data_IF_294711610805
#
_entry.id   IF_294711610805
#
_cell.length_a   1.000
_cell.length_b   1.000
_cell.length_c   1.000
_cell.angle_alpha   90.00
_cell.angle_beta   90.00
_cell.angle_gamma   90.00
#
_symmetry.space_group_name_H-M   'P 1'
#
loop_
_entity.id
_entity.type
_entity.pdbx_description
1 polymer ?
#
# COMPACT_ATOMS: atom_id res chain seq x y z
N UNK A 1 6.68 -25.89 13.94
CA UNK A 1 7.67 -25.16 12.57
C UNK A 1 7.25 -24.30 11.97
N UNK A 2 7.27 -23.23 11.78
CA UNK A 2 7.71 -22.13 10.93
C UNK A 2 7.76 -23.12 9.01
N UNK A 3 6.45 -22.58 8.41
CA UNK A 3 7.65 -23.19 6.83
C UNK A 3 7.58 -21.94 6.36
N UNK A 4 8.81 -23.03 5.60
CA UNK A 4 9.93 -21.57 4.66
C UNK A 4 9.22 -21.71 3.33
N UNK A 5 9.32 -20.71 2.23
CA UNK A 5 8.82 -20.55 0.90
C UNK A 5 9.89 -19.82 0.24
N UNK A 6 10.71 -20.61 -0.44
CA UNK A 6 11.65 -19.45 -1.40
C UNK A 6 11.15 -19.13 -2.85
N UNK A 7 10.81 -18.07 -3.19
CA UNK A 7 10.83 -17.57 -4.37
C UNK A 7 11.40 -16.92 -5.35
N UNK A 8 11.79 -17.98 -6.17
CA UNK A 8 12.77 -17.99 -7.11
C UNK A 8 12.58 -17.08 -8.17
N UNK A 9 11.48 -16.24 -8.57
CA UNK A 9 10.78 -15.18 -9.35
C UNK A 9 11.24 -14.30 -8.78
N UNK A 10 11.51 -12.75 -9.57
CA UNK A 10 11.12 -11.58 -9.05
C UNK A 10 12.66 -10.35 -9.26
N UNK A 11 12.42 -9.62 -9.18
CA UNK A 11 13.78 -8.69 -9.20
C UNK A 11 13.56 -7.42 -8.63
N UNK A 12 14.92 -7.02 -7.76
CA UNK A 12 15.37 -5.93 -7.04
C UNK A 12 16.36 -4.88 -7.91
N UNK A 13 15.40 -3.54 -7.37
CA UNK A 13 15.21 -2.78 -8.15
C UNK A 13 16.48 -2.03 -7.17
N UNK A 14 17.99 -1.39 -8.07
CA UNK A 14 18.83 -0.52 -7.03
C UNK A 14 18.85 0.58 -7.27
N UNK A 15 17.68 1.03 -6.19
CA UNK A 15 17.85 2.72 -6.07
C UNK A 15 18.51 3.39 -5.02
N UNK A 16 18.92 4.46 -5.64
CA UNK A 16 19.40 5.23 -4.18
C UNK A 16 18.71 5.95 -3.68
N UNK A 17 19.00 6.57 -2.34
CA UNK A 17 18.30 7.37 -1.50
C UNK A 17 17.42 6.80 -0.60
N UNK A 18 18.13 5.86 -0.14
CA UNK A 18 17.07 4.61 0.88
C UNK A 18 17.45 5.91 2.44
N UNK A 19 16.00 5.52 2.80
CA UNK A 19 16.09 6.15 4.25
C UNK A 19 16.96 5.48 5.33
N UNK A 20 17.56 6.70 6.45
CA UNK A 20 18.37 6.00 7.13
C UNK A 20 17.51 5.59 8.53
N UNK A 21 18.32 4.48 8.82
CA UNK A 21 17.45 3.99 10.00
C UNK A 21 17.59 5.03 11.52
N UNK A 22 17.25 6.28 11.47
CA UNK A 22 17.14 6.82 11.98
C UNK A 22 15.87 7.63 12.31
N UNK A 23 15.10 7.88 13.66
CA UNK A 23 13.76 9.15 13.42
C UNK A 23 14.16 10.22 13.33
N UNK A 24 14.18 11.05 12.29
CA UNK A 24 14.79 12.58 12.29
C UNK A 24 13.84 13.84 12.67
N UNK A 25 12.83 13.26 12.57
CA UNK A 25 11.46 14.23 13.57
C UNK A 25 10.08 13.48 14.09
N UNK A 26 9.37 13.80 14.64
CA UNK A 26 8.15 13.95 14.65
C UNK A 26 7.47 14.97 14.21
N UNK A 27 6.50 14.69 13.31
CA UNK A 27 5.97 15.35 12.44
C UNK A 27 4.13 15.63 13.28
N UNK A 28 3.24 16.69 13.89
CA UNK A 28 2.20 16.85 13.99
C UNK A 28 1.99 17.71 12.84
N UNK A 29 1.30 17.47 12.03
CA UNK A 29 0.28 18.54 10.78
C UNK A 29 0.05 19.40 11.38
N UNK A 30 -0.79 20.71 11.25
CA UNK A 30 -1.57 21.68 11.29
C UNK A 30 -2.98 21.36 10.57
N UNK A 31 -2.55 20.36 9.69
CA UNK A 31 -3.86 20.13 8.62
C UNK A 31 -3.49 18.91 7.84
N UNK A 32 -4.97 17.97 8.40
CA UNK A 32 -4.67 16.38 7.92
C UNK A 32 -5.65 16.29 6.94
N UNK A 33 -5.93 15.66 6.12
CA UNK A 33 -6.75 15.36 5.39
C UNK A 33 -7.46 13.95 5.53
N UNK A 34 -8.57 13.68 5.63
CA UNK A 34 -9.02 12.34 5.27
C UNK A 34 -10.09 12.08 3.33
N UNK A 35 -9.19 11.18 3.47
CA UNK A 35 -9.26 10.97 1.79
C UNK A 35 -9.79 9.57 1.65
N UNK A 36 -11.28 9.58 1.10
CA UNK A 36 -12.47 8.09 0.60
C UNK A 36 -11.38 7.19 -0.40
N UNK A 37 -10.94 8.34 -1.27
CA UNK A 37 -10.83 7.64 -2.29
C UNK A 37 -9.63 6.76 -2.13
N UNK A 38 -8.71 6.61 -1.51
CA UNK A 38 -7.76 5.54 -1.04
C UNK A 38 -8.32 3.70 -0.49
N UNK A 39 -9.65 4.19 -0.53
CA UNK A 39 -10.51 2.94 -0.10
C UNK A 39 -11.43 2.60 -0.96
N UNK A 40 -11.11 1.38 -2.19
CA UNK A 40 -11.72 0.60 -2.80
C UNK A 40 -12.87 0.41 -2.40
N UNK A 41 -14.24 0.17 -3.38
CA UNK A 41 -15.86 -0.47 -2.74
C UNK A 41 -16.36 0.94 -1.62
N UNK A 42 -15.60 1.72 -1.18
CA UNK A 42 -16.16 2.95 -0.40
C UNK A 42 -16.95 4.11 -0.83
N UNK A 43 -17.88 4.44 -0.92
CA UNK A 43 -18.88 5.41 -1.46
C UNK A 43 -18.93 6.48 -0.45
N UNK A 44 -18.35 7.47 -0.12
CA UNK A 44 -18.67 8.46 1.01
C UNK A 44 -19.92 9.28 0.89
N UNK A 45 -20.23 9.38 2.36
CA UNK A 45 -21.43 9.78 2.71
C UNK A 45 -21.09 10.48 4.13
N UNK A 46 -20.83 11.83 3.92
CA UNK A 46 -20.47 12.79 4.61
C UNK A 46 -21.36 12.88 6.22
N UNK A 47 -20.71 13.14 7.24
CA UNK A 47 -21.00 12.63 8.61
C UNK A 47 -20.94 13.83 9.38
N UNK A 48 -20.19 15.47 8.81
CA UNK A 48 -19.76 16.53 9.25
C UNK A 48 -19.69 17.64 7.84
N UNK A 49 -19.88 18.76 8.62
CA UNK A 49 -19.79 19.66 7.92
C UNK A 49 -18.82 20.96 8.53
N UNK A 50 -18.43 21.94 7.66
CA UNK A 50 -17.10 22.57 7.77
C UNK A 50 -17.43 23.21 9.25
N UNK A 51 -16.37 23.74 10.19
CA UNK A 51 -16.85 24.27 11.10
C UNK A 51 -17.07 23.68 12.18
N UNK A 52 -17.11 22.18 12.06
CA UNK A 52 -17.58 21.16 13.02
C UNK A 52 -16.57 20.76 13.92
N UNK A 53 -16.19 20.98 14.88
CA UNK A 53 -15.40 19.94 15.57
C UNK A 53 -15.59 18.58 15.95
N UNK A 54 -14.49 17.66 15.94
CA UNK A 54 -14.37 16.47 15.65
C UNK A 54 -13.22 16.15 16.78
N UNK A 55 -12.89 14.77 17.59
CA UNK A 55 -12.21 14.10 18.25
C UNK A 55 -11.32 13.48 17.23
N UNK A 56 -10.17 12.89 17.90
CA UNK A 56 -9.42 11.61 16.86
C UNK A 56 -10.01 10.88 17.23
N UNK A 57 -10.78 10.03 16.00
CA UNK A 57 -11.35 8.71 16.11
C UNK A 57 -12.86 9.08 15.57
N UNK A 58 -13.90 10.26 15.93
CA UNK A 58 -14.54 10.84 15.14
C UNK A 58 -15.13 10.37 13.87
N UNK A 59 -15.94 9.92 13.81
CA UNK A 59 -16.18 9.08 12.14
C UNK A 59 -16.98 10.59 11.30
N UNK A 60 -15.90 10.81 10.66
CA UNK A 60 -16.19 12.35 9.08
C UNK A 60 -16.89 11.48 8.28
N UNK A 61 -17.01 10.10 7.67
CA UNK A 61 -17.89 9.89 6.54
C UNK A 61 -18.11 8.24 7.40
N UNK A 62 -19.04 7.52 6.12
CA UNK A 62 -19.87 6.78 6.12
C UNK A 62 -19.84 6.16 4.65
N UNK A 63 -19.70 4.98 4.89
CA UNK A 63 -20.26 4.28 3.29
C UNK A 63 -21.40 4.12 3.49
N UNK A 64 -22.22 4.24 2.20
CA UNK A 64 -23.47 4.44 1.36
C UNK A 64 -24.28 3.22 1.16
N UNK A 65 -23.16 2.49 1.05
CA UNK A 65 -23.64 1.14 0.86
C UNK A 65 -23.79 -0.10 2.07
N UNK A 66 -23.22 0.43 3.48
CA UNK A 66 -22.91 -0.20 4.41
C UNK A 66 -22.65 1.15 5.15
N UNK A 67 -23.33 1.44 6.34
CA UNK A 67 -23.43 2.84 6.77
C UNK A 67 -22.96 2.54 8.39
N UNK A 68 -22.42 1.23 8.28
CA UNK A 68 -21.45 1.01 9.44
C UNK A 68 -20.28 1.09 9.36
N UNK A 69 -19.82 1.05 8.29
CA UNK A 69 -17.91 0.46 7.99
C UNK A 69 -17.76 2.81 7.95
N UNK A 70 -17.43 3.16 8.75
CA UNK A 70 -16.98 4.07 9.27
C UNK A 70 -15.48 4.60 8.92
N UNK A 71 -15.41 5.81 8.72
CA UNK A 71 -13.74 6.96 8.50
C UNK A 71 -13.24 7.61 9.43
N UNK A 72 -12.55 7.40 9.97
CA UNK A 72 -12.50 8.42 10.96
C UNK A 72 -11.32 9.28 11.14
N UNK A 73 -11.35 10.54 11.62
CA UNK A 73 -10.73 11.71 12.25
C UNK A 73 -9.29 10.99 12.56
N UNK A 74 -8.19 11.05 12.17
CA UNK A 74 -6.95 10.62 12.65
C UNK A 74 -6.46 11.78 14.00
N UNK A 75 -7.14 13.53 13.77
CA UNK A 75 -6.37 14.45 14.67
C UNK A 75 -7.76 14.98 15.31
N UNK A 76 -7.64 15.31 16.50
CA UNK A 76 -9.05 16.14 17.13
C UNK A 76 -8.63 17.87 16.35
N UNK A 77 -9.78 18.34 15.97
CA UNK A 77 -9.64 19.70 15.44
C UNK A 77 -11.04 19.91 14.90
N UNK A 78 -11.03 21.06 13.69
CA UNK A 78 -11.76 21.70 13.29
C UNK A 78 -11.67 21.12 11.89
N UNK A 79 -13.35 20.72 11.20
CA UNK A 79 -13.58 20.60 9.92
C UNK A 79 -13.18 21.86 9.20
N UNK A 80 -11.90 22.06 8.33
CA UNK A 80 -11.18 23.52 8.18
C UNK A 80 -12.04 23.05 6.29
N UNK A 81 -12.11 22.15 5.33
CA UNK A 81 -12.98 22.47 4.28
C UNK A 81 -13.24 20.88 3.78
N UNK A 82 -14.26 20.96 2.72
CA UNK A 82 -14.83 19.62 2.32
C UNK A 82 -13.98 19.29 0.78
N UNK A 83 -13.33 18.91 0.16
CA UNK A 83 -12.76 19.38 -0.95
C UNK A 83 -13.54 18.28 -2.17
N UNK A 84 -14.20 18.55 -2.94
CA UNK A 84 -14.36 17.70 -4.39
C UNK A 84 -14.02 17.91 -5.53
N UNK A 85 -13.61 17.18 -6.16
CA UNK A 85 -13.51 17.00 -7.41
C UNK A 85 -14.63 17.29 -8.95
N UNK A 86 -13.93 16.83 -10.14
CA UNK A 86 -15.04 16.69 -11.24
C UNK A 86 -16.83 16.32 -10.72
N UNK A 87 -17.45 16.30 -11.08
CA UNK A 87 -19.34 15.38 -11.39
C UNK A 87 -18.96 15.04 -9.60
N UNK A 88 -18.67 16.87 -8.29
CA UNK A 88 -18.76 16.71 -6.97
C UNK A 88 -18.22 15.84 -6.18
N UNK A 89 -17.69 14.49 -6.61
CA UNK A 89 -16.92 13.31 -5.94
C UNK A 89 -16.18 13.79 -4.58
N UNK A 90 -16.36 13.47 -3.44
CA UNK A 90 -15.79 13.65 -2.60
C UNK A 90 -14.15 13.32 -2.80
N UNK A 91 -12.90 13.97 -2.57
CA UNK A 91 -11.71 13.78 -2.70
C UNK A 91 -11.29 13.70 -1.59
N UNK A 92 -11.62 14.61 -0.42
CA UNK A 92 -11.13 14.97 1.33
C UNK A 92 -11.56 15.64 1.94
N UNK A 93 -11.60 15.82 2.90
CA UNK A 93 -12.15 16.17 4.11
C UNK A 93 -10.80 16.50 4.76
N UNK A 94 -10.59 17.88 4.70
CA UNK A 94 -9.27 18.45 5.84
C UNK A 94 -9.88 18.76 7.35
N UNK A 95 -8.99 18.42 8.24
CA UNK A 95 -9.33 19.04 9.37
C UNK A 95 -8.11 20.06 10.19
N UNK A 96 -8.28 21.25 10.37
CA UNK A 96 -7.46 21.91 11.17
C UNK A 96 -6.96 21.70 12.49
N UNK A 97 -6.10 20.59 12.82
CA UNK A 97 -5.28 19.71 14.11
C UNK A 97 -5.46 21.16 15.54
N UNK A 98 -5.96 20.60 16.51
CA UNK A 98 -5.40 21.36 17.58
C UNK A 98 -4.36 20.51 18.00
N UNK A 99 -3.66 21.87 18.92
CA UNK A 99 -2.45 21.35 19.22
C UNK A 99 -2.15 20.40 20.54
N UNK A 100 -3.72 20.09 21.11
CA UNK A 100 -3.66 19.30 22.43
C UNK A 100 -4.45 18.25 21.84
N UNK A 101 -4.15 17.25 21.56
CA UNK A 101 -4.90 16.27 20.55
C UNK A 101 -5.72 15.38 22.05
N UNK A 102 -7.23 15.39 21.41
CA UNK A 102 -8.58 14.83 22.70
C UNK A 102 -8.55 13.19 21.51
N UNK A 103 -8.76 12.23 22.05
CA UNK A 103 -9.08 11.00 21.57
C UNK A 103 -11.08 10.57 22.00
N UNK A 104 -11.62 10.35 20.72
CA UNK A 104 -13.04 9.88 21.10
C UNK A 104 -12.29 8.09 22.31
N UNK A 105 -12.73 8.05 23.52
CA UNK A 105 -12.68 6.68 24.16
C UNK A 105 -13.52 5.66 23.61
N UNK A 106 -13.25 4.62 23.97
CA UNK A 106 -14.44 3.31 23.60
C UNK A 106 -13.78 2.41 24.45
N UNK A 107 -14.44 1.38 24.46
CA UNK A 107 -14.92 0.13 25.31
C UNK A 107 -14.64 -0.86 24.47
N UNK A 108 -13.76 -1.37 23.80
CA UNK A 108 -13.63 -2.32 22.70
C UNK A 108 -14.20 -3.69 23.13
N UNK A 109 -14.70 -4.76 22.81
CA UNK A 109 -15.15 -5.96 23.04
C UNK A 109 -14.59 -6.57 22.25
N UNK A 110 -13.98 -7.98 22.61
CA UNK A 110 -12.88 -9.06 21.86
C UNK A 110 -13.53 -10.53 22.40
N UNK A 111 -14.76 -11.04 22.96
CA UNK A 111 -15.16 -12.24 23.60
C UNK A 111 -15.59 -13.18 22.26
N UNK A 112 -15.81 -12.84 21.21
CA UNK A 112 -15.75 -13.20 19.62
C UNK A 112 -15.42 -12.59 18.81
N UNK A 113 -16.25 -12.99 17.59
CA UNK A 113 -15.73 -13.17 16.36
C UNK A 113 -16.73 -11.32 16.02
N UNK A 114 -17.85 -11.61 16.49
CA UNK A 114 -19.09 -10.54 15.84
C UNK A 114 -18.71 -9.40 17.25
N UNK A 115 -18.39 -9.68 18.46
CA UNK A 115 -17.98 -8.42 19.28
C UNK A 115 -16.37 -7.71 18.63
N UNK A 116 -15.68 -8.23 17.69
CA UNK A 116 -14.48 -7.61 17.68
C UNK A 116 -15.15 -7.28 16.16
N UNK A 117 -15.98 -7.50 15.55
CA UNK A 117 -16.47 -6.55 14.01
C UNK A 117 -16.79 -5.34 14.30
N UNK A 118 -17.95 -5.34 15.55
CA UNK A 118 -18.82 -4.39 16.01
C UNK A 118 -17.70 -3.59 16.45
N UNK A 119 -17.29 -3.40 17.19
CA UNK A 119 -15.66 -2.67 17.54
C UNK A 119 -15.11 -2.10 17.21
N UNK A 120 -14.26 -2.69 15.80
CA UNK A 120 -13.99 -2.11 14.73
C UNK A 120 -14.69 -1.36 13.71
N UNK A 121 -16.16 -1.71 13.39
CA UNK A 121 -16.94 -0.70 12.78
C UNK A 121 -17.20 0.32 13.10
N UNK A 122 -17.62 0.36 14.92
CA UNK A 122 -17.72 1.79 15.37
C UNK A 122 -16.70 2.50 15.45
N UNK A 123 -15.17 1.82 15.74
CA UNK A 123 -14.09 2.99 16.00
C UNK A 123 -13.85 3.27 14.96
N UNK A 124 -14.15 3.14 13.55
CA UNK A 124 -13.44 3.37 11.91
C UNK A 124 -12.16 2.87 11.95
N UNK A 125 -12.07 1.67 12.56
CA UNK A 125 -11.10 1.07 12.17
C UNK A 125 -10.60 -0.11 10.69
N UNK A 126 -12.23 -0.61 10.81
CA UNK A 126 -12.77 -1.24 9.72
C UNK A 126 -12.35 -1.46 8.46
N UNK A 127 -12.08 -0.02 7.90
CA UNK A 127 -11.32 0.27 6.49
C UNK A 127 -10.06 -0.31 6.14
N UNK A 128 -9.01 -0.20 7.93
CA UNK A 128 -7.85 -0.99 7.22
C UNK A 128 -8.05 -2.51 7.18
N UNK A 129 -9.22 -3.20 6.81
CA UNK A 129 -9.46 -4.46 6.39
C UNK A 129 -9.42 -4.39 4.93
N UNK A 130 -8.84 -5.04 4.23
CA UNK A 130 -8.76 -5.14 2.55
C UNK A 130 -9.45 -6.34 2.59
N UNK A 131 -10.24 -6.84 1.47
CA UNK A 131 -10.91 -8.26 0.85
C UNK A 131 -10.44 -8.24 -0.51
N UNK A 132 -9.96 -9.46 -0.47
CA UNK A 132 -9.29 -9.89 -1.80
C UNK A 132 -10.52 -11.28 -2.09
N UNK A 133 -10.72 -11.46 -3.19
CA UNK A 133 -10.20 -10.55 -4.85
C UNK A 133 -10.80 -9.14 -4.61
N UNK A 134 -9.98 -8.54 -5.36
CA UNK A 134 -10.76 -6.82 -5.75
C UNK A 134 -10.38 -5.95 -5.02
N UNK A 135 -9.27 -6.07 -3.77
CA UNK A 135 -8.91 -4.93 -2.65
C UNK A 135 -9.89 -4.11 -2.79
N UNK A 136 -11.11 -4.65 -1.78
CA UNK A 136 -11.91 -3.44 -1.72
C UNK A 136 -11.89 -3.55 -0.24
N UNK A 137 -12.68 -2.59 0.46
CA UNK A 137 -13.00 -2.91 2.24
C UNK A 137 -13.97 -3.58 2.37
N UNK A 138 -13.61 -4.57 3.20
CA UNK A 138 -13.73 -5.83 3.62
C UNK A 138 -15.39 -5.58 3.93
N UNK A 139 -16.35 -6.64 3.46
CA UNK A 139 -17.68 -7.07 3.48
C UNK A 139 -17.57 -7.50 5.32
N UNK A 140 -18.38 -6.53 6.01
CA UNK A 140 -18.66 -7.37 7.87
C UNK A 140 -19.65 -8.34 7.80
N UNK A 141 -20.26 -8.70 6.61
CA UNK A 141 -21.14 -9.96 6.58
C UNK A 141 -20.15 -10.96 6.30
N UNK A 142 -19.35 -10.81 5.15
CA UNK A 142 -18.87 -11.96 5.12
C UNK A 142 -17.91 -12.66 5.79
N UNK A 143 -17.25 -13.75 5.54
CA UNK A 143 -17.14 -14.75 6.40
C UNK A 143 -15.70 -15.39 5.70
N UNK A 144 -14.14 -14.45 6.00
CA UNK A 144 -12.94 -14.93 5.56
C UNK A 144 -12.58 -16.73 5.73
N UNK A 145 -11.88 -17.21 4.63
CA UNK A 145 -11.42 -18.35 4.96
C UNK A 145 -10.14 -17.97 5.56
N UNK A 146 -9.11 -16.97 5.17
CA UNK A 146 -8.34 -16.48 6.41
C UNK A 146 -7.92 -15.27 6.39
N UNK A 147 -7.17 -14.41 7.12
CA UNK A 147 -6.38 -13.48 6.98
C UNK A 147 -5.14 -13.18 6.99
N UNK A 148 -4.52 -12.54 6.26
CA UNK A 148 -3.27 -12.27 5.69
C UNK A 148 -2.41 -11.10 5.96
N UNK A 149 -1.15 -11.22 6.91
CA UNK A 149 -0.28 -9.97 6.97
C UNK A 149 0.93 -9.97 6.38
N UNK A 150 1.72 -9.34 5.71
CA UNK A 150 3.23 -8.87 5.25
C UNK A 150 3.53 -7.99 6.43
N UNK A 151 4.55 -8.88 7.17
CA UNK A 151 5.38 -8.39 8.22
C UNK A 151 6.25 -8.03 7.42
N UNK A 152 6.81 -7.90 6.27
CA UNK A 152 7.70 -7.28 5.61
C UNK A 152 7.57 -6.73 4.14
N UNK A 153 8.45 -5.88 3.85
CA UNK A 153 8.26 -5.34 2.35
C UNK A 153 9.45 -5.89 1.76
N UNK A 154 9.41 -5.85 0.24
CA UNK A 154 10.63 -5.99 -0.92
C UNK A 154 10.47 -4.68 -1.83
N UNK A 155 9.62 -3.83 -1.67
CA UNK A 155 9.53 -2.68 -3.08
C UNK A 155 10.46 -2.05 -2.62
N UNK A 156 11.48 -1.59 -3.85
CA UNK A 156 12.35 -0.44 -3.16
C UNK A 156 12.09 0.91 -3.10
N UNK A 157 12.84 1.33 -1.59
CA UNK A 157 13.33 2.08 -1.09
C UNK A 157 11.93 1.90 0.25
N UNK A 158 11.54 0.72 -0.07
CA UNK A 158 10.40 1.11 1.12
C UNK A 158 10.67 0.57 2.71
N UNK A 159 9.88 1.13 3.43
CA UNK A 159 10.23 1.43 4.87
C UNK A 159 10.42 0.24 5.80
N UNK A 160 11.62 -0.16 6.25
CA UNK A 160 11.71 -0.86 7.09
C UNK A 160 10.77 -1.60 8.33
N UNK A 161 10.19 -2.70 8.25
CA UNK A 161 9.32 -3.00 9.07
C UNK A 161 9.28 -3.18 10.61
N UNK A 162 10.83 -3.53 10.57
CA UNK A 162 11.38 -4.26 11.83
C UNK A 162 11.81 -2.63 12.60
N UNK A 163 12.23 -1.92 12.01
CA UNK A 163 12.49 -0.58 12.22
C UNK A 163 11.61 0.21 12.69
N UNK A 164 10.46 0.29 11.89
CA UNK A 164 8.66 1.08 12.53
C UNK A 164 8.31 0.50 13.30
N UNK A 165 8.44 -0.93 13.90
CA UNK A 165 7.36 -1.43 14.31
C UNK A 165 7.80 -2.82 15.34
N UNK A 166 9.23 -3.06 15.06
CA UNK A 166 9.96 -4.04 16.29
C UNK A 166 9.75 -4.33 17.30
N UNK A 167 9.57 -2.85 17.68
CA UNK A 167 9.28 -1.96 19.34
C UNK A 167 8.23 -2.47 19.51
N UNK A 168 7.15 -2.45 18.77
CA UNK A 168 5.83 -2.23 18.85
C UNK A 168 4.99 -3.62 18.72
N UNK A 169 5.57 -5.20 18.90
CA UNK A 169 5.30 -6.29 19.01
C UNK A 169 3.96 -6.52 19.43
N UNK A 170 3.94 -6.00 21.03
CA UNK A 170 2.78 -6.16 21.71
C UNK A 170 1.04 -5.18 21.32
N UNK A 171 1.78 -4.59 20.63
CA UNK A 171 0.50 -3.47 19.68
C UNK A 171 0.23 -4.79 18.49
N UNK A 172 1.12 -5.47 18.12
CA UNK A 172 0.80 -5.99 16.82
C UNK A 172 -0.14 -7.63 17.15
N UNK A 173 0.60 -8.08 18.35
CA UNK A 173 0.14 -9.32 18.86
C UNK A 173 -1.37 -9.34 19.73
N UNK A 174 -2.02 -7.66 19.98
CA UNK A 174 -3.26 -7.73 20.81
C UNK A 174 -3.97 -7.88 19.64
N UNK A 175 -3.51 -6.90 18.26
CA UNK A 175 -4.32 -6.93 17.13
C UNK A 175 -4.76 -8.67 16.45
N UNK A 176 -3.56 -9.59 16.20
CA UNK A 176 -3.51 -10.94 16.02
C UNK A 176 -4.35 -11.54 16.78
N UNK A 177 -4.72 -11.12 18.23
CA UNK A 177 -5.46 -11.90 18.99
C UNK A 177 -7.10 -11.31 18.86
N UNK A 178 -7.17 -9.86 18.01
CA UNK A 178 -8.53 -10.33 18.22
C UNK A 178 -9.12 -10.37 17.13
N UNK A 179 -7.86 -10.40 15.88
CA UNK A 179 -9.01 -10.90 14.83
C UNK A 179 -8.37 -12.56 14.98
N UNK A 180 -7.88 -13.03 14.94
CA UNK A 180 -7.48 -14.48 15.20
C UNK A 180 -9.19 -15.16 15.52
N UNK A 181 -9.97 -14.17 16.45
CA UNK A 181 -11.71 -14.45 16.32
C UNK A 181 -12.64 -14.70 15.32
N UNK A 182 -11.95 -13.68 14.12
CA UNK A 182 -12.83 -13.71 13.05
C UNK A 182 -12.26 -15.27 12.11
N UNK A 183 -11.29 -15.08 12.00
CA UNK A 183 -10.62 -16.27 11.03
C UNK A 183 -9.32 -16.71 11.31
N UNK A 184 -8.50 -17.95 11.00
CA UNK A 184 -7.63 -18.07 11.00
C UNK A 184 -6.51 -17.12 10.12
N UNK A 185 -5.22 -16.68 10.86
CA UNK A 185 -4.44 -15.61 10.58
C UNK A 185 -3.06 -15.83 10.21
N UNK A 186 -2.78 -15.83 8.97
CA UNK A 186 -1.35 -15.97 8.47
C UNK A 186 -0.40 -14.71 8.27
N UNK A 187 0.94 -15.05 9.04
CA UNK A 187 2.10 -13.40 8.48
C UNK A 187 3.32 -14.38 8.02
N UNK A 188 3.45 -13.40 7.45
CA UNK A 188 4.90 -13.61 6.21
C UNK A 188 5.66 -12.49 7.19
N UNK A 189 6.98 -13.58 7.26
CA UNK A 189 8.05 -13.08 7.64
C UNK A 189 9.17 -12.68 6.52
N UNK A 190 10.62 -12.07 6.64
CA UNK A 190 11.41 -12.13 6.02
C UNK A 190 12.55 -13.02 6.29
N UNK A 191 12.84 -12.82 7.49
CA UNK A 191 13.87 -14.20 8.05
C UNK A 191 13.30 -14.44 9.40
N UNK A 192 14.14 -15.78 10.41
CA UNK A 192 13.52 -16.30 11.71
C UNK A 192 14.13 -15.72 12.74
N UNK A 193 14.69 -14.59 12.17
CA UNK A 193 15.46 -13.78 13.59
C UNK A 193 14.13 -12.12 13.64
N UNK A 194 13.33 -11.90 13.19
CA UNK A 194 12.73 -11.08 12.90
C UNK A 194 11.74 -10.97 14.63
N UNK A 195 11.50 -9.71 14.59
CA UNK A 195 10.38 -9.51 15.84
C UNK A 195 9.32 -9.72 16.11
N UNK A 196 8.86 -10.07 14.38
CA UNK A 196 7.39 -10.64 14.64
C UNK A 196 7.59 -12.27 14.34
N UNK A 197 8.48 -12.80 14.90
CA UNK A 197 8.75 -14.68 14.32
C UNK A 197 7.91 -14.99 15.72
N UNK A 198 7.53 -14.69 16.86
CA UNK A 198 6.76 -15.05 18.08
C UNK A 198 5.77 -14.79 18.47
N UNK A 199 4.95 -14.15 17.16
CA UNK A 199 3.74 -14.24 17.67
C UNK A 199 3.09 -15.04 17.24
N UNK A 200 2.00 -15.53 18.67
CA UNK A 200 0.86 -16.04 18.93
C UNK A 200 0.12 -16.25 18.35
N UNK A 201 -1.04 -17.18 18.13
CA UNK A 201 -2.18 -17.33 17.45
C UNK A 201 -2.54 -16.65 15.72
N UNK A 202 -1.11 -17.20 15.09
CA UNK A 202 -0.96 -17.11 13.53
C UNK A 202 0.12 -17.67 13.25
N UNK A 203 -0.35 -18.59 11.83
CA UNK A 203 0.37 -19.24 11.35
C UNK A 203 1.77 -18.78 10.38
N UNK A 204 2.85 -18.66 11.01
CA UNK A 204 4.41 -17.79 10.68
C UNK A 204 4.82 -18.66 9.77
N UNK A 205 4.92 -17.74 8.29
CA UNK A 205 5.87 -18.58 7.39
C UNK A 205 7.23 -17.42 6.83
N UNK A 206 8.24 -18.28 7.03
CA UNK A 206 9.18 -17.43 6.48
C UNK A 206 9.39 -17.33 4.62
N UNK A 207 9.44 -15.90 4.16
CA UNK A 207 9.67 -16.08 2.80
C UNK A 207 10.53 -15.41 2.18
N UNK A 208 11.05 -16.12 1.59
CA UNK A 208 12.79 -15.68 0.86
C UNK A 208 12.82 -15.52 -0.48
N UNK A 209 12.97 -14.32 -1.23
CA UNK A 209 13.20 -14.01 -2.64
C UNK A 209 13.35 -12.46 -2.67
N UNK A 210 13.12 -12.13 -3.94
CA UNK A 210 13.22 -10.96 -4.45
C UNK A 210 12.05 -10.27 -4.67
N UNK A 211 11.83 -9.06 -4.38
CA UNK A 211 10.37 -8.26 -4.82
C UNK A 211 10.18 -9.04 -5.69
N UNK A 212 8.44 -9.64 -6.09
CA UNK A 212 7.36 -9.10 -4.94
C UNK A 212 7.24 -10.29 -3.29
N UNK A 213 8.46 -10.62 -3.19
CA UNK A 213 8.38 -11.55 -2.12
C UNK A 213 7.57 -10.87 -1.11
N UNK A 214 7.51 -9.70 -0.50
CA UNK A 214 7.25 -8.69 0.26
C UNK A 214 5.84 -8.67 0.27
N UNK A 215 5.17 -8.79 -1.09
CA UNK A 215 3.26 -8.45 -1.30
C UNK A 215 2.67 -9.86 -0.68
N UNK A 216 1.67 -8.84 -0.11
CA UNK A 216 0.67 -9.82 0.44
C UNK A 216 0.30 -11.03 -0.63
N UNK A 217 -0.13 -10.03 -1.53
CA UNK A 217 -0.93 -11.37 -3.00
C UNK A 217 0.06 -12.39 -3.14
N UNK A 218 1.02 -12.24 -3.61
CA UNK A 218 1.93 -13.13 -3.52
C UNK A 218 1.99 -14.33 -2.43
N UNK A 219 2.29 -14.14 -1.40
CA UNK A 219 1.76 -14.91 -0.09
C UNK A 219 0.80 -15.57 -0.08
N UNK A 220 -0.61 -15.38 -0.38
CA UNK A 220 -1.51 -15.63 -0.10
C UNK A 220 -1.06 -17.15 -1.57
N UNK A 221 -1.13 -16.65 -2.87
CA UNK A 221 -0.56 -17.05 -4.18
C UNK A 221 0.60 -18.45 -3.38
N UNK A 222 0.78 -18.12 -2.71
CA UNK A 222 2.03 -19.03 -2.16
C UNK A 222 1.37 -20.46 -1.23
N UNK A 223 0.47 -20.08 -0.24
CA UNK A 223 -0.20 -20.47 0.82
C UNK A 223 -1.92 -20.98 0.52
N UNK A 224 -2.36 -20.43 -0.08
CA UNK A 224 -3.59 -20.16 -0.28
C UNK A 224 -4.23 -19.86 -1.60
N UNK A 225 -4.11 -19.98 -2.41
CA UNK A 225 -4.89 -19.49 -3.64
C UNK A 225 -5.84 -19.18 -3.91
N UNK A 226 -6.33 -18.00 -4.20
CA UNK A 226 -7.97 -17.05 -4.09
C UNK A 226 -8.23 -17.91 -5.64
N UNK A 227 -9.50 -18.85 -5.21
CA UNK A 227 -10.33 -19.35 -6.00
C UNK A 227 -11.51 -18.38 -6.40
N UNK A 228 -12.55 -18.93 -7.59
CA UNK A 228 -13.99 -18.16 -7.42
C UNK A 228 -14.81 -18.72 -6.47
N UNK A 229 -15.34 -17.36 -5.81
CA UNK A 229 -15.55 -17.44 -4.14
C UNK A 229 -15.41 -17.87 -3.14
N UNK A 230 -13.71 -18.12 -2.96
CA UNK A 230 -13.31 -17.83 -1.94
C UNK A 230 -12.98 -16.06 -1.58
N UNK A 231 -12.95 -15.85 -0.74
CA UNK A 231 -12.70 -14.39 0.36
C UNK A 231 -12.03 -14.46 1.23
N UNK A 232 -10.88 -13.63 1.28
CA UNK A 232 -9.45 -13.39 2.02
C UNK A 232 -9.48 -12.34 2.13
N UNK A 233 -9.29 -11.68 3.56
CA UNK A 233 -9.32 -10.71 3.84
C UNK A 233 -7.42 -10.32 4.19
N UNK A 234 -7.12 -9.37 3.84
CA UNK A 234 -5.75 -8.56 4.39
C UNK A 234 -5.74 -7.60 5.03
N UNK A 235 -4.57 -7.18 6.16
CA UNK A 235 -4.27 -6.22 6.75
C UNK A 235 -2.95 -5.65 6.89
N UNK A 236 -2.64 -4.64 6.70
CA UNK A 236 -1.21 -4.07 6.78
C UNK A 236 -0.83 -3.84 8.12
N UNK A 237 0.72 -4.14 8.12
CA UNK A 237 1.03 -4.28 9.72
C UNK A 237 0.93 -3.23 10.38
N UNK A 238 1.45 -1.83 9.84
CA UNK A 238 0.59 -0.51 10.49
C UNK A 238 -1.02 -0.36 10.75
N UNK A 239 -1.91 -1.22 10.24
CA UNK A 239 -3.75 -1.24 10.29
C UNK A 239 -3.88 -2.39 11.69
N UNK A 240 -2.85 -3.47 11.36
CA UNK A 240 -3.16 -4.36 12.46
C UNK A 240 -2.32 -4.20 14.07
N UNK A 241 -1.50 -3.20 13.78
CA UNK A 241 -0.66 -2.19 15.04
C UNK A 241 -2.03 -1.39 15.61
N UNK A 242 -2.20 -0.73 15.26
CA UNK A 242 -3.36 0.15 15.26
C UNK A 242 -4.64 -0.50 15.82
N UNK A 243 -5.14 -1.85 14.96
CA UNK A 243 -6.57 -2.32 15.79
C UNK A 243 -5.82 -2.98 17.13
N UNK A 244 -4.77 -3.44 17.20
CA UNK A 244 -4.40 -4.04 18.14
C UNK A 244 -4.06 -2.78 19.48
N UNK A 245 -3.30 -1.38 19.69
CA UNK A 245 -3.57 -0.17 20.16
C UNK A 245 -5.03 0.17 20.57
N UNK A 246 -5.72 -0.23 19.89
CA UNK A 246 -7.59 0.39 20.11
C UNK A 246 -7.93 -0.55 20.82
N UNK A 247 -7.80 -2.21 21.04
CA UNK A 247 -8.27 -3.20 21.49
C UNK A 247 -7.67 -2.82 23.11
N UNK A 248 -6.24 -2.58 23.01
CA UNK A 248 -5.42 -2.44 24.34
C UNK A 248 -5.79 -0.95 24.81
N UNK A 249 -6.29 -0.08 24.37
CA UNK A 249 -6.54 1.34 25.17
C UNK A 249 -7.83 1.91 25.28
N UNK A 250 -8.16 1.67 24.41
CA UNK A 250 -9.90 2.22 23.66
C UNK A 250 -10.01 3.42 22.77
N UNK A 251 -8.62 4.03 22.21
CA UNK A 251 -8.36 4.64 21.46
C UNK A 251 -8.24 3.98 20.13
N UNK A 252 -8.62 5.30 19.02
CA UNK A 252 -7.97 5.02 17.48
C UNK A 252 -6.46 5.94 17.51
N UNK A 253 -5.44 5.15 17.46
CA UNK A 253 -4.18 5.64 17.28
C UNK A 253 -3.87 5.10 16.04
N UNK A 254 -3.60 6.25 15.27
CA UNK A 254 -2.87 5.23 13.63
C UNK A 254 -1.90 6.19 13.17
N UNK A 255 -1.11 6.80 14.46
CA UNK A 255 0.19 7.01 13.96
C UNK A 255 1.36 6.19 13.51
N UNK A 256 2.29 6.67 12.83
CA UNK A 256 2.85 5.39 12.43
C UNK A 256 4.60 6.02 12.09
N UNK A 257 5.70 5.34 11.59
CA UNK A 257 6.79 6.05 11.02
C UNK A 257 6.97 5.75 9.64
N UNK A 258 7.05 6.54 8.77
CA UNK A 258 7.07 6.86 7.66
C UNK A 258 8.35 6.49 7.35
N UNK A 259 8.83 6.08 5.82
CA UNK A 259 9.99 6.34 5.38
C UNK A 259 10.27 7.73 4.05
N UNK A 260 10.88 8.27 4.28
CA UNK A 260 11.29 9.51 3.46
C UNK A 260 12.54 9.45 2.60
N UNK A 261 12.40 8.56 1.38
CA UNK A 261 13.31 8.34 0.60
C UNK A 261 13.22 8.86 -0.86
N UNK A 262 14.44 8.39 -1.62
CA UNK A 262 14.67 8.68 -3.02
C UNK A 262 15.72 9.69 -3.29
N UNK A 263 16.22 9.44 -4.51
CA UNK A 263 17.71 9.61 -5.34
C UNK A 263 17.77 11.68 -5.12
N UNK A 264 15.84 12.06 -5.01
CA UNK A 264 15.55 13.63 -4.85
C UNK A 264 15.44 13.77 -3.23
N UNK A 265 15.30 13.06 -2.43
CA UNK A 265 15.05 13.36 -1.05
C UNK A 265 16.38 14.73 -0.15
N UNK A 266 16.21 15.14 0.25
CA UNK A 266 17.05 16.10 0.73
C UNK A 266 17.21 15.33 2.11
N UNK A 267 16.53 14.75 3.15
CA UNK A 267 17.30 13.75 3.88
C UNK A 267 16.23 12.65 4.21
N UNK A 268 17.04 11.92 3.26
CA UNK A 268 16.04 10.29 3.20
C UNK A 268 16.36 9.46 4.59
N UNK A 269 15.27 9.96 5.74
CA UNK A 269 15.18 9.58 7.27
C UNK A 269 13.48 8.86 7.59
N UNK A 270 13.18 8.73 8.82
CA UNK A 270 12.46 8.14 9.12
C UNK A 270 11.48 9.57 9.70
N UNK A 271 10.87 9.92 9.65
CA UNK A 271 9.43 10.56 10.74
C UNK A 271 8.17 9.96 10.77
N UNK A 272 8.10 10.23 12.26
CA UNK A 272 6.98 9.93 12.93
C UNK A 272 5.91 10.63 12.30
N UNK A 273 4.67 10.11 11.81
CA UNK A 273 3.30 11.36 11.52
C UNK A 273 2.22 10.13 11.53
N UNK A 274 1.38 10.40 10.54
CA UNK A 274 -0.18 10.12 10.41
C UNK A 274 -0.76 10.23 9.00
N UNK A 275 -1.80 9.45 8.77
CA UNK A 275 -2.28 9.09 7.46
C UNK A 275 -3.13 10.60 7.25
N UNK A 276 -2.83 11.18 6.50
CA UNK A 276 -3.31 12.33 5.59
C UNK A 276 -2.48 13.35 5.75
N UNK A 277 -1.20 13.02 6.15
CA UNK A 277 0.04 14.51 6.61
C UNK A 277 0.31 15.30 5.27
N UNK A 278 0.33 16.22 5.34
CA UNK A 278 0.74 16.97 3.79
C UNK A 278 2.29 16.90 3.59
N UNK A 279 2.30 16.30 1.95
CA UNK A 279 3.61 15.97 1.53
C UNK A 279 4.73 16.52 1.81
N UNK A 280 4.23 18.31 1.23
CA UNK A 280 5.24 18.94 1.84
C UNK A 280 6.37 19.45 2.94
N UNK A 281 5.27 19.17 4.11
CA UNK A 281 5.67 19.13 5.48
C UNK A 281 7.08 17.85 5.89
N UNK A 282 6.34 16.63 5.42
CA UNK A 282 7.47 15.36 4.87
C UNK A 282 8.31 15.55 4.32
N UNK A 283 8.19 15.77 3.07
CA UNK A 283 9.65 15.93 1.78
C UNK A 283 10.04 17.23 2.39
N UNK A 284 9.96 17.84 3.72
CA UNK A 284 11.17 19.00 4.06
C UNK A 284 10.90 20.61 2.69
N UNK A 285 10.27 20.39 2.10
CA UNK A 285 10.00 21.43 1.30
C UNK A 285 9.65 23.25 1.91
N UNK A 286 9.76 23.40 2.89
CA UNK A 286 9.12 24.76 3.59
C UNK A 286 9.59 25.95 2.74
N UNK A 287 10.73 26.10 1.68
CA UNK A 287 10.67 27.45 0.66
C UNK A 287 10.16 27.00 -0.52
N UNK A 288 9.62 26.27 -0.94
CA UNK A 288 8.96 25.91 -1.81
C UNK A 288 8.87 24.46 -2.78
N UNK A 289 8.29 24.33 -3.47
CA UNK A 289 8.38 23.07 -4.16
C UNK A 289 9.59 23.11 -5.75
N UNK A 290 10.35 22.04 -5.22
CA UNK A 290 11.18 22.34 -6.32
C UNK A 290 10.82 21.67 -7.65
N UNK A 291 11.08 22.59 -8.95
CA UNK A 291 10.60 21.85 -10.32
C UNK A 291 11.71 20.68 -10.39
N UNK A 292 10.75 19.81 -11.38
CA UNK A 292 11.34 18.63 -11.50
C UNK A 292 11.41 17.47 -10.74
N UNK A 293 10.40 17.87 -9.18
CA UNK A 293 10.59 16.53 -8.92
C UNK A 293 9.39 16.36 -8.64
N UNK A 294 8.99 14.55 -8.44
CA UNK A 294 7.87 14.09 -8.13
C UNK A 294 7.50 13.53 -6.60
N UNK A 295 6.79 13.66 -6.37
CA UNK A 295 6.43 13.08 -4.85
C UNK A 295 5.32 12.38 -4.61
N UNK A 296 5.94 10.71 -4.32
CA UNK A 296 4.86 9.46 -4.62
C UNK A 296 4.33 9.12 -3.25
N UNK A 297 3.18 8.89 -2.84
CA UNK A 297 2.92 8.73 -1.48
C UNK A 297 3.08 6.93 -2.20
N UNK A 298 3.70 6.17 -1.27
CA UNK A 298 4.35 4.43 -1.23
C UNK A 298 5.19 4.99 -1.84
N UNK A 299 5.85 3.45 -2.47
CA UNK A 299 7.06 2.98 -3.23
C UNK A 299 6.88 3.75 -4.70
N UNK A 300 8.01 3.08 -5.79
CA UNK A 300 8.30 3.47 -6.75
C UNK A 300 7.32 2.90 -7.90
N UNK A 301 6.67 1.69 -7.40
CA UNK A 301 6.35 0.49 -7.93
C UNK A 301 4.99 0.42 -8.17
N UNK A 302 4.16 1.00 -7.06
CA UNK A 302 3.00 0.69 -7.19
C UNK A 302 2.20 2.13 -6.53
N UNK A 303 2.65 3.21 -5.70
CA UNK A 303 2.58 4.41 -5.11
C UNK A 303 1.67 5.21 -6.05
N UNK A 304 1.74 6.18 -5.64
CA UNK A 304 1.07 7.52 -6.13
C UNK A 304 1.61 8.87 -6.05
N UNK A 305 1.49 8.95 -7.53
CA UNK A 305 2.07 10.60 -7.59
C UNK A 305 1.00 11.72 -6.52
N UNK A 306 1.33 12.42 -5.80
CA UNK A 306 0.65 13.21 -5.02
C UNK A 306 1.07 14.40 -5.38
N UNK A 307 2.29 14.89 -5.85
CA UNK A 307 2.67 16.30 -5.65
C UNK A 307 2.72 17.05 -4.40
N UNK A 308 2.98 18.44 -4.34
CA UNK A 308 3.63 18.81 -2.85
C UNK A 308 2.43 19.26 -2.04
N UNK A 309 1.35 19.56 -2.81
CA UNK A 309 0.08 19.65 -2.63
C UNK A 309 -0.88 18.65 -1.64
N UNK A 310 -0.30 17.45 -2.10
CA UNK A 310 -1.12 15.69 -1.87
C UNK A 310 -1.02 15.50 -0.66
N UNK A 311 -1.15 14.65 0.05
CA UNK A 311 -1.14 14.07 1.40
C UNK A 311 -0.56 12.52 1.44
N UNK A 312 -0.40 12.13 2.55
CA UNK A 312 -0.19 11.14 3.12
C UNK A 312 -1.31 9.84 2.80
N UNK A 313 -1.11 8.59 1.96
CA UNK A 313 -2.43 7.94 1.48
C UNK A 313 -2.35 6.98 2.77
N UNK A 314 -3.94 6.72 2.82
CA UNK A 314 -4.64 5.55 4.10
C UNK A 314 -3.43 4.86 4.45
N UNK A 315 -2.89 4.38 3.56
CA UNK A 315 -2.22 2.60 4.15
C UNK A 315 -0.51 3.14 3.69
N UNK A 316 -0.03 4.22 3.17
CA UNK A 316 1.03 4.11 3.27
C UNK A 316 2.03 4.25 3.98
N UNK A 317 3.39 3.94 3.98
CA UNK A 317 4.19 3.58 5.28
C UNK A 317 6.13 4.42 4.49
N UNK A 318 5.51 5.09 3.31
CA UNK A 318 6.63 5.16 2.67
C UNK A 318 6.44 6.50 1.64
N UNK A 319 7.20 7.57 1.65
CA UNK A 319 7.20 9.21 0.59
C UNK A 319 8.65 8.81 0.18
N UNK A 320 8.29 8.30 -1.67
CA UNK A 320 9.60 8.26 -2.36
C UNK A 320 9.78 9.49 -3.51
N UNK A 321 10.74 10.21 -3.32
CA UNK A 321 10.88 10.98 -3.63
C UNK A 321 11.91 10.95 -5.38
N UNK A 322 11.32 11.88 -6.27
CA UNK A 322 12.36 11.19 -7.43
C UNK A 322 12.48 12.61 -8.75
N UNK A 323 13.31 12.26 -9.42
CA UNK A 323 13.30 13.40 -10.42
C UNK A 323 12.10 13.09 -11.42
N UNK A 324 11.77 14.21 -11.65
CA UNK A 324 11.12 14.26 -13.45
C UNK A 324 11.61 13.72 -14.23
N UNK A 325 11.22 12.97 -14.79
CA UNK A 325 12.05 12.92 -16.52
C UNK A 325 11.44 13.91 -17.37
N UNK A 326 12.00 14.95 -17.91
CA UNK A 326 11.83 15.85 -19.01
C UNK A 326 12.73 15.97 -20.37
N UNK A 327 13.70 14.60 -20.45
CA UNK A 327 14.62 15.17 -21.43
C UNK A 327 14.31 13.75 -22.58
N UNK A 328 13.82 13.82 -23.47
CA UNK A 328 13.94 12.87 -24.33
C UNK A 328 15.31 12.76 -24.92
N UNK A 329 15.64 10.87 -24.92
CA UNK A 329 16.10 10.41 -25.20
C UNK A 329 16.34 10.26 -27.09
N UNK A 330 16.97 10.44 -27.63
CA UNK A 330 16.71 9.89 -28.90
C UNK A 330 18.23 8.59 -28.91
N UNK A 331 17.35 7.37 -29.81
CA UNK A 331 17.99 6.30 -29.87
C UNK A 331 18.44 5.78 -28.68
N UNK A 332 18.15 6.20 -27.55
CA UNK A 332 18.77 5.60 -26.34
C UNK A 332 19.00 3.97 -25.67
N UNK A 333 18.20 3.22 -26.42
CA UNK A 333 18.36 1.96 -26.42
C UNK A 333 19.51 1.78 -27.29
N UNK A 334 20.05 2.19 -28.34
CA UNK A 334 21.37 2.15 -29.15
C UNK A 334 22.65 2.37 -28.68
N UNK A 335 22.57 2.88 -27.22
CA UNK A 335 23.89 4.10 -26.94
C UNK A 335 24.44 2.51 -26.19
N UNK A 336 25.82 2.32 -26.67
CA UNK A 336 26.68 1.74 -26.04
C UNK A 336 27.36 2.00 -25.08
N UNK A 337 27.30 1.73 -23.64
CA UNK A 337 28.28 1.57 -22.38
C UNK A 337 27.46 2.85 -21.89
N UNK A 338 25.96 2.09 -20.87
CA UNK A 338 25.48 3.30 -19.88
C UNK A 338 25.45 2.57 -18.31
N UNK A 339 26.79 2.76 -18.07
CA UNK A 339 27.08 3.31 -16.45
C UNK A 339 26.34 3.60 -15.28
N UNK A 340 25.60 4.28 -15.50
CA UNK A 340 24.48 5.06 -15.24
C UNK A 340 23.18 4.32 -14.89
N UNK A 341 22.79 4.06 -15.83
CA UNK A 341 21.56 3.17 -15.59
C UNK A 341 21.75 1.59 -15.65
N UNK A 342 20.60 1.47 -14.79
CA UNK A 342 20.11 -0.09 -14.37
C UNK A 342 19.34 -0.76 -15.75
N UNK A 343 19.94 -2.17 -16.48
CA UNK A 343 19.44 -3.03 -16.98
C UNK A 343 18.95 -4.44 -16.79
N UNK A 344 17.93 -4.68 -16.44
CA UNK A 344 16.86 -5.88 -16.50
C UNK A 344 17.30 -7.39 -16.88
N UNK A 345 18.06 -7.16 -18.40
CA UNK A 345 18.10 -7.84 -19.49
C UNK A 345 19.62 -7.98 -19.61
N UNK A 346 20.76 -7.23 -18.99
CA UNK A 346 22.07 -7.30 -19.14
C UNK A 346 21.87 -6.15 -21.19
N UNK A 347 21.51 -5.64 -21.24
CA UNK A 347 21.54 -4.48 -22.41
C UNK A 347 22.63 -3.69 -21.98
N UNK A 348 22.43 -3.27 -20.75
CA UNK A 348 24.11 -1.64 -20.39
C UNK A 348 24.79 -3.19 -19.38
N UNK A 349 25.83 -2.08 -18.92
CA UNK A 349 27.08 -2.96 -17.86
C UNK A 349 26.30 -2.84 -16.83
N UNK A 350 25.35 -2.22 -16.14
CA UNK A 350 24.97 -2.20 -14.29
C UNK A 350 25.21 -3.55 -13.85
N UNK A 351 25.24 -5.12 -14.37
CA UNK A 351 25.57 -6.36 -14.26
C UNK A 351 26.71 -6.86 -13.41
N UNK A 352 27.90 -5.66 -14.32
CA UNK A 352 29.35 -5.89 -13.73
C UNK A 352 29.56 -4.87 -12.07
N UNK A 353 28.46 -4.51 -11.92
CA UNK A 353 28.59 -3.73 -10.64
C UNK A 353 27.12 -3.84 -9.91
N UNK A 354 27.05 -4.95 -9.50
CA UNK A 354 25.68 -5.27 -8.42
C UNK A 354 25.66 -4.53 -7.89
N UNK A 355 27.09 -4.12 -6.85
CA UNK A 355 26.16 -3.55 -5.32
C UNK A 355 26.38 -1.63 -5.81
N UNK A 356 26.22 -1.55 -6.83
CA UNK A 356 25.78 0.20 -7.50
C UNK A 356 24.24 0.21 -6.97
N UNK A 357 23.85 1.77 -6.55
CA UNK A 357 22.88 2.12 -7.05
C UNK A 357 22.43 2.85 -7.61
N UNK A 358 21.16 3.57 -7.67
CA UNK A 358 21.06 3.89 -9.21
C UNK A 358 19.88 5.29 -8.87
N UNK A 359 20.45 6.63 -9.59
CA UNK A 359 19.42 7.73 -9.22
C UNK A 359 18.59 7.25 -10.60
N UNK A 360 17.37 7.09 -10.11
CA UNK A 360 16.49 6.70 -10.83
C UNK A 360 15.29 8.00 -10.98
N UNK A 361 15.12 8.36 -12.54
CA UNK A 361 14.16 9.07 -12.55
C UNK A 361 12.81 8.75 -13.50
N UNK A 362 11.92 9.87 -13.57
CA UNK A 362 10.73 9.18 -15.04
C UNK A 362 10.91 9.20 -16.47
N UNK A 363 12.17 9.02 -16.94
CA UNK A 363 12.48 9.17 -18.18
C UNK A 363 12.35 8.00 -19.23
N UNK A 364 12.21 8.21 -20.03
CA UNK A 364 11.99 6.89 -20.55
C UNK A 364 12.93 7.21 -21.50
N UNK A 365 14.06 6.03 -21.48
CA UNK A 365 15.31 5.71 -22.21
C UNK A 365 15.59 5.07 -23.36
N UNK A 366 13.89 4.17 -24.09
CA UNK A 366 13.82 3.07 -24.55
C UNK A 366 13.32 3.68 -26.32
N UNK A 367 12.97 4.93 -25.94
CA UNK A 367 12.19 5.70 -27.63
C UNK A 367 10.52 5.12 -27.54
N UNK A 368 10.11 5.26 -28.48
CA UNK A 368 8.38 5.56 -28.59
C UNK A 368 7.43 4.02 -28.20
N UNK A 369 6.92 4.21 -27.45
CA UNK A 369 6.12 3.16 -27.38
C UNK A 369 5.32 1.88 -28.19
N UNK A 370 5.64 0.64 -28.50
CA UNK A 370 4.70 -0.01 -29.44
C UNK A 370 4.13 -0.78 -28.74
N UNK A 371 3.27 -1.44 -28.75
CA UNK A 371 2.18 -2.25 -28.31
C UNK A 371 2.44 -4.14 -28.49
N UNK A 372 3.57 -4.17 -27.72
CA UNK A 372 4.34 -5.38 -27.47
C UNK A 372 4.24 -6.30 -26.17
N UNK A 373 3.69 -7.32 -26.09
CA UNK A 373 3.55 -7.63 -24.89
C UNK A 373 3.98 -9.25 -25.08
N UNK A 374 5.04 -9.45 -24.03
CA UNK A 374 5.96 -10.82 -24.38
C UNK A 374 6.19 -11.24 -22.94
N UNK A 375 4.91 -12.67 -22.74
CA UNK A 375 5.26 -13.37 -21.63
C UNK A 375 6.02 -13.80 -20.93
N UNK A 376 7.45 -13.80 -21.69
CA UNK A 376 8.78 -14.41 -21.76
C UNK A 376 9.20 -13.27 -20.68
N UNK A 377 9.13 -12.49 -20.33
CA UNK A 377 9.27 -10.95 -19.70
C UNK A 377 8.96 -11.10 -18.26
N UNK A 378 7.13 -11.11 -18.00
CA UNK A 378 6.49 -11.11 -17.17
C UNK A 378 6.72 -12.40 -16.23
N UNK A 379 7.09 -13.40 -16.89
CA UNK A 379 7.39 -14.78 -16.28
C UNK A 379 8.46 -14.98 -15.56
N UNK A 380 9.19 -13.70 -15.61
CA UNK A 380 11.21 -13.91 -15.28
C UNK A 380 10.38 -13.21 -13.20
N UNK A 381 9.38 -12.49 -13.00
CA UNK A 381 9.39 -11.60 -12.42
C UNK A 381 8.05 -12.22 -11.23
N UNK A 382 7.47 -12.77 -11.64
CA UNK A 382 5.63 -12.83 -11.33
C UNK A 382 6.37 -14.11 -10.76
N UNK A 383 6.30 -14.71 -9.50
CA UNK A 383 5.80 -15.66 -8.66
C UNK A 383 4.65 -16.23 -8.40
N UNK A 384 4.02 -15.96 -9.21
CA UNK A 384 2.32 -16.39 -9.08
C UNK A 384 2.01 -17.19 -10.16
N UNK A 385 1.05 -17.68 -10.21
CA UNK A 385 0.31 -19.17 -11.07
C UNK A 385 -0.74 -18.93 -11.73
N UNK A 386 -0.34 -17.85 -12.41
CA UNK A 386 -1.23 -17.03 -13.02
C UNK A 386 -0.93 -16.96 -14.69
N UNK A 387 -1.36 -16.20 -15.64
CA UNK A 387 -1.45 -16.42 -17.28
C UNK A 387 -1.18 -14.99 -17.29
N UNK A 388 -0.31 -13.83 -16.86
CA UNK A 388 -0.21 -12.63 -16.89
C UNK A 388 -0.41 -11.96 -18.05
N UNK A 389 0.25 -12.19 -19.34
CA UNK A 389 -0.26 -11.97 -21.20
C UNK A 389 -1.66 -12.34 -21.23
N UNK A 390 -2.13 -13.11 -21.18
CA UNK A 390 -3.66 -13.83 -21.18
C UNK A 390 -4.10 -12.97 -20.54
N UNK A 391 -4.05 -12.91 -18.99
CA UNK A 391 -5.33 -11.58 -18.07
C UNK A 391 -5.12 -11.03 -18.54
N UNK A 392 -4.13 -9.61 -19.23
CA UNK A 392 -4.00 -8.68 -19.37
C UNK A 392 -4.79 -8.39 -20.68
N UNK A 393 -4.91 -9.26 -21.92
CA UNK A 393 -5.50 -9.72 -22.89
C UNK A 393 -6.96 -9.53 -22.70
N UNK A 394 -7.46 -10.28 -21.83
CA UNK A 394 -8.78 -10.65 -21.21
C UNK A 394 -9.51 -9.06 -20.82
N UNK A 395 -8.88 -8.72 -20.04
CA UNK A 395 -8.88 -7.33 -18.99
C UNK A 395 -9.02 -6.09 -20.34
N UNK A 396 -8.14 -6.17 -21.26
CA UNK A 396 -8.38 -5.05 -22.75
C UNK A 396 -9.66 -5.38 -23.23
N UNK A 397 -9.83 -6.78 -23.54
CA UNK A 397 -11.37 -7.05 -24.02
C UNK A 397 -12.63 -6.95 -23.12
N UNK A 398 -12.41 -6.95 -22.02
CA UNK A 398 -13.80 -6.90 -21.28
C UNK A 398 -14.21 -8.48 -20.81
N UNK A 399 -13.38 -9.90 -21.62
CA UNK A 399 -13.82 -11.24 -21.89
C UNK A 399 -13.79 -11.56 -20.35
N UNK A 400 -14.83 -11.88 -19.24
CA UNK A 400 -15.03 -11.96 -17.99
C UNK A 400 -14.47 -13.36 -17.26
N UNK A 401 -15.23 -13.92 -18.22
CA UNK A 401 -14.67 -15.43 -18.56
C UNK A 401 -13.30 -16.04 -19.06
N UNK A 402 -12.38 -15.38 -19.59
CA UNK A 402 -11.25 -15.13 -19.75
C UNK A 402 -10.36 -14.87 -18.48
N UNK A 403 -11.20 -13.50 -17.71
CA UNK A 403 -10.42 -13.16 -16.68
C UNK A 403 -10.27 -13.82 -15.41
N UNK A 404 -11.62 -14.96 -15.47
CA UNK A 404 -11.70 -15.53 -14.45
C UNK A 404 -10.66 -17.03 -14.83
N UNK A 405 -10.71 -17.01 -16.00
CA UNK A 405 -9.81 -18.68 -16.34
C UNK A 405 -8.68 -18.31 -16.27
N UNK A 406 -7.97 -16.99 -16.71
CA UNK A 406 -6.46 -16.48 -16.56
C UNK A 406 -5.75 -15.99 -14.83
N UNK A 407 -6.82 -15.84 -13.92
CA UNK A 407 -6.14 -15.80 -12.55
C UNK A 407 -6.85 -14.58 -12.06
N UNK A 408 -7.91 -13.45 -12.27
CA UNK A 408 -8.01 -12.09 -12.08
C UNK A 408 -7.89 -12.42 -10.12
N UNK A 409 -8.80 -13.45 -9.92
CA UNK A 409 -9.05 -13.19 -8.28
C UNK A 409 -7.74 -13.45 -7.63
N UNK A 410 -6.80 -13.62 -8.30
CA UNK A 410 -5.64 -14.12 -7.23
C UNK A 410 -4.52 -12.73 -7.74
N UNK A 411 -5.29 -11.83 -8.09
CA UNK A 411 -4.23 -10.66 -8.42
C UNK A 411 -4.77 -8.96 -7.95
N UNK A 412 -3.84 -8.01 -7.33
CA UNK A 412 -4.27 -6.71 -7.50
C UNK A 412 -2.88 -6.12 -8.75
N UNK A 413 -3.22 -4.88 -8.56
CA UNK A 413 -2.44 -3.70 -9.48
C UNK A 413 -1.06 -4.31 -9.19
N UNK A 414 -0.89 -3.90 -7.44
CA UNK A 414 0.52 -4.08 -7.04
C UNK A 414 0.89 -5.33 -7.33
N UNK A 415 0.70 -6.27 -7.42
CA UNK A 415 1.21 -7.79 -8.04
C UNK A 415 1.65 -7.84 -9.41
N UNK A 416 1.28 -6.81 -10.25
CA UNK A 416 1.69 -6.90 -11.52
C UNK A 416 2.61 -5.75 -11.76
N UNK A 417 2.88 -4.85 -10.66
CA UNK A 417 3.65 -3.81 -10.58
C UNK A 417 5.48 -3.87 -11.86
N UNK A 418 5.82 -4.88 -11.17
CA UNK A 418 7.26 -5.53 -11.75
C UNK A 418 7.06 -5.64 -13.02
N UNK A 419 5.92 -6.16 -13.88
CA UNK A 419 5.82 -6.39 -15.21
C UNK A 419 5.58 -5.72 -15.74
N UNK A 420 4.80 -4.47 -15.36
CA UNK A 420 4.68 -2.90 -16.27
C UNK A 420 6.11 -2.13 -15.82
N UNK A 421 7.10 -2.47 -15.13
CA UNK A 421 8.57 -2.01 -14.61
C UNK A 421 9.28 -2.42 -15.83
N UNK A 422 9.44 -3.82 -16.38
CA UNK A 422 10.22 -4.37 -16.94
C UNK A 422 9.50 -4.68 -18.78
N UNK A 423 8.24 -4.36 -18.72
CA UNK A 423 7.48 -4.28 -20.08
C UNK A 423 8.69 -2.77 -21.05
N UNK A 424 8.88 -4.15 -21.97
CA UNK A 424 9.82 -3.18 -22.96
C UNK A 424 9.03 -1.72 -24.09
N UNK A 425 7.76 -2.00 -23.99
CA UNK A 425 6.77 -1.18 -24.57
C UNK A 425 6.20 -0.55 -23.41
N UNK A 426 6.11 -0.08 -22.15
CA UNK A 426 6.17 0.59 -20.96
C UNK A 426 4.68 1.00 -21.01
N UNK A 427 3.77 -0.34 -21.55
CA UNK A 427 2.50 -0.58 -20.86
C UNK A 427 1.80 -0.48 -19.92
N UNK A 428 0.44 0.52 -19.63
CA UNK A 428 0.34 0.52 -18.16
C UNK A 428 -0.61 -1.02 -17.73
N UNK A 429 0.18 -1.67 -17.41
CA UNK A 429 -0.79 -3.19 -17.00
C UNK A 429 -1.63 -2.99 -15.78
N UNK A 430 -0.96 -2.17 -14.97
CA UNK A 430 -1.85 -1.70 -13.29
C UNK A 430 -3.12 -1.30 -13.76
N UNK A 431 -3.04 -0.56 -14.69
CA UNK A 431 -4.44 0.24 -15.02
C UNK A 431 -5.46 -0.67 -15.43
N UNK A 432 -4.99 -1.56 -16.59
CA UNK A 432 -5.36 -2.28 -17.77
C UNK A 432 -6.17 -3.82 -16.23
N UNK A 433 -5.18 -4.20 -15.26
CA UNK A 433 -5.85 -4.76 -14.23
C UNK A 433 -6.84 -4.26 -13.60
N UNK A 434 -6.66 -3.07 -13.21
CA UNK A 434 -8.16 -2.73 -12.19
C UNK A 434 -9.11 -2.04 -13.28
N UNK A 435 -9.21 -1.92 -14.39
CA UNK A 435 -10.20 -1.57 -15.17
C UNK A 435 -10.98 -3.13 -14.83
N UNK A 436 -10.13 -4.16 -15.38
CA UNK A 436 -10.48 -5.87 -15.53
C UNK A 436 -11.31 -5.90 -14.19
N UNK A 437 -10.82 -5.38 -12.90
CA UNK A 437 -11.38 -5.39 -11.81
C UNK A 437 -12.56 -4.78 -11.55
N UNK A 438 -12.65 -3.38 -11.93
CA UNK A 438 -13.73 -2.48 -11.80
C UNK A 438 -14.78 -3.39 -13.06
N UNK A 439 -14.87 -4.17 -14.14
CA UNK A 439 -15.26 -4.49 -14.85
C UNK A 439 -16.08 -5.80 -13.98
N UNK A 440 -15.15 -6.44 -13.19
CA UNK A 440 -16.00 -7.92 -12.27
C UNK A 440 -16.88 -7.26 -11.09
N UNK A 441 -16.43 -6.14 -10.61
CA UNK A 441 -17.58 -5.50 -9.34
C UNK A 441 -18.42 -5.00 -9.91
N UNK A 442 -18.54 -4.85 -11.27
CA UNK A 442 -20.34 -3.58 -11.88
C UNK A 442 -21.45 -4.98 -12.36
N UNK A 443 -20.39 -6.22 -12.91
CA UNK A 443 -21.27 -7.21 -13.03
C UNK A 443 -21.56 -8.28 -11.49
N UNK A 444 -21.14 -8.22 -10.38
CA UNK A 444 -21.21 -8.87 -9.44
C UNK A 444 -22.33 -7.71 -8.85
N UNK A 445 -22.56 -6.68 -8.95
CA UNK A 445 -23.11 -5.65 -7.79
C UNK A 445 -24.75 -5.63 -8.42
#
# INVERSE_FOLDING_TARGET
MSKNIVLKKGLDIPVSGAAELCLSKTVSPDIVAVEPTALKGFTPRLLVKEGDKVLTGSPVMADKKNPDILLASPVSGTIQAIVRGDKRKLLAVTVLSDDNQEYLKSEPKAANAEEVKESLLKSGLWPFIVQRPYGIVADPAATPKSIFVSAFSTAPLAADTEFTLGAKVSDIQAGINALAKIAKLHVGIATPDSAFAKLENAEITIFSGKHPAGNVGVQIAAISPILKGDTVWTVSLHGLAAIGRFFAKGVYDVRRKVAVAGPAAIEPAYVETLPGAPMKTLAGFYGGYPEGIRIISGDILSGKAVGADGFLGFFDDTVTIIREGTEPELLGWAKPVRWSQFSTDHSYFSWLTPWRKYDMDTNLHGGPRAFVMNDAYYAKVLPMGIFPLYLIKACLAGDIDKMEQFGIYQVLPEDLALCEYIDPSKNYIQEMIAQGIDLMLKEMA
#
